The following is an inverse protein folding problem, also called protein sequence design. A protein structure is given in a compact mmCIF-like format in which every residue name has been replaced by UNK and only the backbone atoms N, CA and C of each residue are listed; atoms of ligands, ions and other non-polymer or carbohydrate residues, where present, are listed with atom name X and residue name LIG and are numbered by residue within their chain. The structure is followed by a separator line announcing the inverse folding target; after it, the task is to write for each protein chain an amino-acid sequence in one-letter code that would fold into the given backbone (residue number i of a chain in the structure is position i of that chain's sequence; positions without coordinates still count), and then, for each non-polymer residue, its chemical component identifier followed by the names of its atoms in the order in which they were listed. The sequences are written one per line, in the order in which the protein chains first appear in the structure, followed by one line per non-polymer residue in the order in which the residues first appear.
data_IF_766213292787
#
_entry.id   IF_766213292787
#
_cell.length_a   1.000
_cell.length_b   1.000
_cell.length_c   1.000
_cell.angle_alpha   90.00
_cell.angle_beta   90.00
_cell.angle_gamma   90.00
#
_symmetry.space_group_name_H-M   'P 1'
#
loop_
_entity.id
_entity.type
_entity.pdbx_description
1 polymer ?
#
# COMPACT_ATOMS: atom_id res chain seq x y z
N UNK A 1 7.27 -18.43 6.79
CA UNK A 1 6.51 -17.65 7.42
C UNK A 1 6.97 -16.19 7.23
N UNK A 2 5.79 -15.29 7.49
CA UNK A 2 5.99 -13.41 7.00
C UNK A 2 5.07 -13.25 8.21
N UNK A 3 6.14 -12.14 8.64
CA UNK A 3 6.02 -11.31 10.13
C UNK A 3 6.08 -9.93 10.22
N UNK A 4 5.14 -9.17 10.64
CA UNK A 4 5.76 -7.32 10.61
C UNK A 4 6.39 -7.18 11.82
N UNK A 5 8.02 -6.39 11.53
CA UNK A 5 8.54 -6.20 12.92
C UNK A 5 8.16 -5.43 13.84
N UNK A 6 7.28 -4.32 12.98
CA UNK A 6 6.49 -3.64 13.70
C UNK A 6 5.14 -4.49 14.76
N UNK A 7 4.75 -5.00 14.01
CA UNK A 7 3.55 -6.03 14.84
C UNK A 7 4.46 -6.64 16.14
N UNK A 8 5.64 -7.03 16.06
CA UNK A 8 6.62 -8.06 16.88
C UNK A 8 6.99 -7.24 17.85
N UNK A 9 7.27 -5.93 17.53
CA UNK A 9 7.59 -4.55 18.46
C UNK A 9 6.00 -4.40 19.51
N UNK A 10 5.20 -4.84 19.38
CA UNK A 10 4.17 -4.50 20.34
C UNK A 10 3.84 -5.49 21.29
N UNK A 11 4.31 -7.29 20.62
CA UNK A 11 4.30 -8.16 21.90
C UNK A 11 5.06 -8.31 22.39
N UNK A 12 6.91 -7.50 22.42
CA UNK A 12 7.86 -7.51 23.03
C UNK A 12 8.63 -6.59 22.55
N UNK A 13 9.25 -6.40 23.94
CA UNK A 13 10.50 -5.19 23.59
C UNK A 13 11.37 -5.75 22.61
N UNK A 14 11.84 -5.40 21.30
CA UNK A 14 13.31 -5.58 20.40
C UNK A 14 13.72 -4.16 20.26
N UNK A 15 14.96 -4.00 20.81
CA UNK A 15 15.88 -2.68 21.00
C UNK A 15 16.69 -3.32 19.38
N UNK A 16 16.88 -4.02 18.99
CA UNK A 16 17.90 -4.53 17.64
C UNK A 16 17.56 -3.83 16.23
N UNK A 17 18.24 -4.25 15.43
CA UNK A 17 18.06 -3.61 14.17
C UNK A 17 17.54 -4.77 13.22
N UNK A 18 16.61 -4.84 12.54
CA UNK A 18 15.69 -6.11 11.63
C UNK A 18 17.20 -7.06 11.66
N UNK A 19 18.50 -6.70 11.17
CA UNK A 19 19.20 -7.46 10.74
C UNK A 19 19.71 -8.32 11.97
N UNK A 20 20.46 -7.51 13.70
CA UNK A 20 20.70 -8.30 14.45
C UNK A 20 19.29 -9.27 14.75
N UNK A 21 18.43 -9.03 14.52
CA UNK A 21 17.37 -9.67 15.52
C UNK A 21 17.21 -10.54 14.44
N UNK A 22 17.47 -10.90 12.87
CA UNK A 22 17.37 -12.09 12.56
C UNK A 22 18.68 -13.10 12.66
N UNK A 23 19.72 -12.51 12.68
CA UNK A 23 21.00 -13.46 13.33
C UNK A 23 20.45 -13.99 14.72
N UNK A 24 19.63 -13.22 15.65
CA UNK A 24 19.39 -13.82 17.22
C UNK A 24 18.38 -14.60 17.01
N UNK A 25 17.20 -14.59 15.86
CA UNK A 25 16.29 -15.40 15.40
C UNK A 25 16.69 -16.87 15.60
N UNK A 26 17.47 -17.11 14.20
CA UNK A 26 18.55 -17.76 13.43
C UNK A 26 18.93 -18.58 14.16
N UNK A 27 19.71 -18.39 15.41
CA UNK A 27 20.68 -18.56 15.93
C UNK A 27 19.52 -19.17 17.52
N UNK A 28 18.33 -18.55 17.70
CA UNK A 28 17.29 -19.76 18.82
C UNK A 28 16.79 -21.05 17.74
N UNK A 29 16.95 -21.08 16.65
CA UNK A 29 16.67 -21.72 15.74
C UNK A 29 15.43 -21.74 14.83
N UNK A 30 15.16 -20.39 14.83
CA UNK A 30 14.27 -19.70 14.12
C UNK A 30 14.76 -19.14 12.23
N UNK A 31 15.24 -19.55 11.59
CA UNK A 31 15.68 -19.07 10.54
C UNK A 31 15.30 -18.24 9.67
N UNK A 32 16.03 -16.65 9.47
CA UNK A 32 14.82 -16.09 8.92
C UNK A 32 15.57 -15.94 7.28
N UNK A 33 14.65 -16.21 6.25
CA UNK A 33 15.21 -16.34 5.10
C UNK A 33 15.45 -15.29 4.05
N UNK A 34 14.84 -13.66 4.61
CA UNK A 34 14.72 -12.65 4.21
C UNK A 34 13.97 -11.37 4.68
N UNK A 35 14.56 -10.42 4.68
CA UNK A 35 14.22 -9.38 5.35
C UNK A 35 13.82 -8.39 3.84
N UNK A 36 12.65 -8.11 4.04
CA UNK A 36 12.34 -7.15 2.92
C UNK A 36 11.82 -5.71 3.84
N UNK A 37 12.26 -4.76 3.44
CA UNK A 37 12.15 -3.48 3.72
C UNK A 37 10.89 -2.36 3.04
N UNK A 38 9.75 -2.03 3.33
CA UNK A 38 8.45 -1.79 2.59
C UNK A 38 8.65 -0.05 2.55
N UNK A 39 9.61 0.74 3.07
CA UNK A 39 9.06 2.00 3.41
C UNK A 39 9.11 2.67 2.01
N UNK A 40 10.04 2.53 0.88
CA UNK A 40 10.00 3.58 -0.24
C UNK A 40 9.23 3.03 -0.92
N UNK A 41 8.22 2.14 -0.98
CA UNK A 41 7.06 1.24 -2.11
C UNK A 41 6.37 1.99 -2.09
N UNK A 42 5.62 2.44 -1.02
CA UNK A 42 4.56 3.83 -1.72
C UNK A 42 5.59 5.39 -1.86
N UNK A 43 6.68 5.45 -2.06
CA UNK A 43 6.81 6.76 -2.26
C UNK A 43 6.35 7.76 -3.55
N UNK A 44 5.99 9.06 -3.85
CA UNK A 44 4.77 9.28 -4.37
C UNK A 44 3.21 8.66 -4.61
N UNK A 45 3.02 8.36 -3.60
CA UNK A 45 1.59 7.51 -3.42
C UNK A 45 0.90 8.30 -2.46
N UNK A 46 -0.55 8.89 -2.80
CA UNK A 46 -1.11 9.49 -1.75
C UNK A 46 -2.30 9.01 -1.45
N UNK A 47 -3.34 9.68 -0.62
CA UNK A 47 -4.66 9.19 -0.36
C UNK A 47 -5.46 9.75 -0.89
N UNK A 48 -6.13 9.49 -2.00
CA UNK A 48 -7.27 9.97 -2.81
C UNK A 48 -8.73 10.04 -2.72
N UNK A 49 -9.80 10.47 -2.72
CA UNK A 49 -11.28 10.25 -3.11
C UNK A 49 -11.47 9.80 -4.18
N UNK A 50 -12.40 9.30 -4.45
CA UNK A 50 -13.26 8.66 -5.60
C UNK A 50 -14.33 9.70 -5.74
N UNK A 51 -14.51 10.74 -6.45
CA UNK A 51 -15.84 11.20 -6.17
C UNK A 51 -16.72 10.80 -7.52
N UNK A 52 -16.16 10.90 -8.45
CA UNK A 52 -17.33 10.06 -9.86
C UNK A 52 -16.58 9.00 -10.28
N UNK A 53 -17.45 8.14 -10.67
CA UNK A 53 -17.15 6.92 -11.38
C UNK A 53 -17.71 6.70 -12.51
N UNK A 54 -17.33 6.80 -14.66
CA UNK A 54 -18.49 7.01 -15.37
C UNK A 54 -17.41 5.34 -16.14
N UNK A 55 -18.12 4.90 -16.45
CA UNK A 55 -17.64 4.04 -17.33
C UNK A 55 -16.71 4.20 -19.20
N UNK A 56 -15.94 3.85 -19.54
CA UNK A 56 -15.30 4.41 -20.32
C UNK A 56 -15.97 4.58 -21.74
N UNK A 57 -15.62 5.58 -22.56
CA UNK A 57 -16.64 5.31 -23.74
C UNK A 57 -16.22 4.64 -24.52
N UNK A 58 -14.66 4.02 -24.29
CA UNK A 58 -14.21 3.47 -25.75
C UNK A 58 -13.69 1.97 -25.08
N UNK A 59 -13.90 1.57 -23.81
CA UNK A 59 -13.08 0.20 -23.14
C UNK A 59 -14.92 -0.04 -22.44
N UNK A 60 -15.31 -1.53 -22.76
CA UNK A 60 -16.05 -2.07 -22.03
C UNK A 60 -15.63 -2.40 -20.50
N UNK A 61 -14.53 -2.56 -20.07
CA UNK A 61 -13.77 -3.25 -18.81
C UNK A 61 -12.98 -2.15 -18.18
N UNK A 62 -13.08 -0.85 -18.56
CA UNK A 62 -12.53 0.25 -17.84
C UNK A 62 -13.83 1.15 -17.42
N UNK A 63 -13.18 2.45 -16.45
CA UNK A 63 -14.07 3.31 -15.85
C UNK A 63 -12.99 4.30 -15.90
N UNK A 64 -13.79 6.06 -16.40
CA UNK A 64 -12.84 7.27 -15.68
C UNK A 64 -13.24 7.47 -14.37
N UNK A 65 -12.50 7.63 -13.46
CA UNK A 65 -12.71 8.24 -11.86
C UNK A 65 -12.03 9.80 -12.13
N UNK A 66 -12.50 10.64 -11.48
CA UNK A 66 -12.65 11.75 -10.71
C UNK A 66 -12.02 11.58 -9.64
N UNK A 67 -10.99 11.74 -9.26
CA UNK A 67 -10.31 11.42 -7.75
C UNK A 67 -9.39 13.22 -7.06
N UNK A 68 -10.14 13.08 -6.24
CA UNK A 68 -9.52 14.05 -5.46
C UNK A 68 -8.55 13.86 -4.66
N UNK A 69 -7.71 14.06 -4.97
CA UNK A 69 -6.02 13.77 -3.84
C UNK A 69 -5.74 15.25 -3.54
N UNK A 70 -6.07 15.91 -2.93
CA UNK A 70 -5.97 17.43 -2.05
C UNK A 70 -5.04 17.77 -3.05
N UNK A 71 -5.59 18.26 -4.22
CA UNK A 71 -5.09 19.60 -5.65
C UNK A 71 -6.03 20.51 -5.98
N UNK A 72 -5.83 21.73 -6.20
CA UNK A 72 -7.21 22.47 -6.52
C UNK A 72 -7.83 21.72 -7.50
N UNK A 73 -7.93 21.10 -8.52
CA UNK A 73 -8.54 19.93 -9.44
C UNK A 73 -8.33 18.81 -9.04
N UNK A 74 -9.44 17.92 -9.48
CA UNK A 74 -9.35 16.42 -9.41
C UNK A 74 -8.97 15.57 -10.23
N UNK A 75 -8.07 14.79 -10.22
CA UNK A 75 -7.51 13.88 -10.98
C UNK A 75 -8.65 12.98 -12.21
N UNK A 76 -8.48 13.24 -13.53
CA UNK A 76 -9.18 12.18 -13.98
C UNK A 76 -7.94 10.94 -14.27
N UNK A 77 -8.21 9.49 -13.65
CA UNK A 77 -7.92 8.40 -13.55
C UNK A 77 -8.57 7.31 -14.17
N UNK A 78 -7.93 6.11 -14.90
CA UNK A 78 -8.54 5.46 -15.50
C UNK A 78 -8.49 4.24 -15.12
N UNK A 79 -9.11 3.37 -14.36
CA UNK A 79 -9.00 2.50 -13.68
C UNK A 79 -10.16 1.19 -14.40
N UNK A 80 -9.68 -0.05 -14.24
CA UNK A 80 -10.02 -1.43 -14.30
C UNK A 80 -10.44 -2.08 -13.54
N UNK A 81 -10.33 -1.77 -12.43
CA UNK A 81 -10.39 -2.60 -11.07
C UNK A 81 -12.25 -2.66 -10.88
N UNK A 82 -12.74 -3.62 -10.69
CA UNK A 82 -14.54 -3.88 -10.53
C UNK A 82 -15.33 -3.26 -9.13
N UNK A 83 -13.86 -3.22 -8.10
CA UNK A 83 -14.17 -2.66 -6.99
C UNK A 83 -14.11 -0.95 -7.17
N UNK A 84 -13.59 -0.56 -7.89
CA UNK A 84 -13.59 0.87 -8.17
C UNK A 84 -15.19 1.47 -8.12
N UNK A 85 -15.35 2.47 -7.21
CA UNK A 85 -16.81 3.33 -7.20
C UNK A 85 -16.52 4.37 -6.49
N UNK A 86 -17.69 5.44 -6.72
CA UNK A 86 -17.40 6.72 -5.69
C UNK A 86 -17.78 6.11 -4.22
N UNK A 87 -17.17 7.50 -3.91
CA UNK A 87 -17.01 7.46 -2.27
C UNK A 87 -15.94 6.42 -1.76
N UNK A 88 -14.90 6.25 -1.84
CA UNK A 88 -13.95 5.27 -1.61
C UNK A 88 -12.63 6.27 -1.20
N UNK A 89 -12.05 5.87 -0.36
CA UNK A 89 -10.08 6.17 -0.31
C UNK A 89 -10.14 5.08 -1.21
N UNK A 90 -8.68 5.65 -1.74
CA UNK A 90 -7.85 4.84 -2.20
C UNK A 90 -6.21 5.31 -2.16
N UNK A 91 -5.28 4.97 -2.81
CA UNK A 91 -4.17 4.95 -2.78
C UNK A 91 -3.89 5.63 -4.27
N UNK A 92 -3.53 6.63 -4.47
CA UNK A 92 -3.21 6.98 -5.72
C UNK A 92 -2.08 7.25 -5.78
N UNK A 93 -1.02 6.60 -6.87
CA UNK A 93 0.39 6.95 -7.10
C UNK A 93 -0.18 8.62 -8.43
N UNK A 94 0.94 9.35 -8.13
CA UNK A 94 0.65 10.99 -8.58
C UNK A 94 2.03 11.00 -9.38
#
# INVERSE_FOLDING_TARGET
MRISSNWLRELVKVAQSPQELAELLTIAGIEVEEIEDRREWAKGVVIGKIIDRQPHPNADKLSVCQVDIGQENPSTIVCGAPNARADILVSVAT
#
